data_IF_408230097952
#
_entry.id   IF_408230097952
#
_cell.length_a   1.000
_cell.length_b   1.000
_cell.length_c   1.000
_cell.angle_alpha   90.00
_cell.angle_beta   90.00
_cell.angle_gamma   90.00
#
_symmetry.space_group_name_H-M   'P 1'
#
loop_
_entity.id
_entity.type
_entity.pdbx_description
1 polymer ?
#
# COMPACT_ATOMS: atom_id res chain seq x y z
N UNK A 1 -26.53 -8.14 65.00
CA UNK A 1 -26.07 -7.50 66.64
C UNK A 1 -24.83 -8.94 66.25
N UNK A 2 -23.11 -7.46 66.33
CA UNK A 2 -23.67 -6.28 66.84
C UNK A 2 -22.93 -5.21 65.92
N UNK A 3 -22.86 -3.75 66.40
CA UNK A 3 -23.06 -2.40 65.67
C UNK A 3 -21.53 -1.90 65.78
N UNK A 4 -21.31 -0.73 65.08
CA UNK A 4 -19.80 -0.62 65.01
C UNK A 4 -19.05 0.65 64.43
N UNK A 5 -19.68 1.44 64.32
CA UNK A 5 -19.69 2.85 62.95
C UNK A 5 -17.87 3.46 63.08
N UNK A 6 -17.99 4.08 61.86
CA UNK A 6 -17.53 5.29 61.53
C UNK A 6 -16.43 5.24 60.20
N UNK A 7 -16.63 6.82 59.53
CA UNK A 7 -17.20 7.62 58.30
C UNK A 7 -15.51 8.00 57.74
N UNK A 8 -15.61 8.26 57.01
CA UNK A 8 -15.02 9.10 56.25
C UNK A 8 -13.04 9.66 55.40
N UNK A 9 -13.66 9.86 54.74
CA UNK A 9 -12.76 10.97 53.77
C UNK A 9 -11.44 10.44 54.09
N UNK A 10 -10.50 10.57 52.74
CA UNK A 10 -9.52 11.70 51.96
C UNK A 10 -8.55 11.36 51.35
N UNK A 11 -8.43 11.61 49.68
CA UNK A 11 -7.86 12.03 48.99
C UNK A 11 -6.30 12.05 49.25
N UNK A 12 -5.19 11.37 48.62
CA UNK A 12 -3.69 12.46 48.37
C UNK A 12 -3.49 11.15 46.80
N UNK A 13 -3.10 11.85 46.08
CA UNK A 13 -1.50 11.90 45.25
C UNK A 13 -1.20 10.70 44.94
N UNK A 14 -1.07 11.01 43.05
CA UNK A 14 -0.29 10.38 42.20
C UNK A 14 1.15 10.65 42.26
N UNK A 15 1.81 9.60 42.67
CA UNK A 15 3.11 9.28 41.82
C UNK A 15 4.10 9.06 41.07
N UNK A 16 4.55 9.73 39.99
CA UNK A 16 4.98 9.65 38.70
C UNK A 16 6.41 9.11 39.06
N UNK A 17 6.69 7.93 37.99
CA UNK A 17 7.97 7.35 38.04
C UNK A 17 9.14 7.41 36.95
N UNK A 18 10.02 8.32 36.94
CA UNK A 18 10.84 8.94 35.56
C UNK A 18 11.65 7.89 34.99
N UNK A 19 11.34 7.81 33.65
CA UNK A 19 12.56 7.13 32.83
C UNK A 19 13.64 7.09 32.64
N UNK A 20 14.60 6.27 32.60
CA UNK A 20 15.90 5.94 32.32
C UNK A 20 16.80 5.93 31.28
N UNK A 21 17.03 6.70 30.75
CA UNK A 21 17.47 7.05 28.88
C UNK A 21 18.71 5.97 28.60
N UNK A 22 18.82 4.90 27.60
CA UNK A 22 19.75 4.52 26.94
C UNK A 22 19.71 5.15 25.62
N UNK A 23 21.17 5.86 24.91
CA UNK A 23 21.46 6.25 23.75
C UNK A 23 22.16 5.05 23.32
N UNK A 24 21.34 4.75 21.93
CA UNK A 24 22.36 4.73 20.62
C UNK A 24 21.67 4.64 19.62
N UNK A 25 22.38 5.68 18.74
CA UNK A 25 22.18 6.63 17.49
C UNK A 25 21.94 5.58 16.54
N UNK A 26 20.77 6.24 15.50
CA UNK A 26 21.26 5.62 14.42
C UNK A 26 19.93 6.73 13.70
N UNK A 27 20.44 6.69 12.49
CA UNK A 27 19.97 8.55 12.01
C UNK A 27 18.22 7.95 11.49
N UNK A 28 17.52 8.31 12.06
CA UNK A 28 16.30 8.88 11.31
C UNK A 28 15.79 9.66 11.36
N UNK A 29 15.50 10.53 10.02
CA UNK A 29 15.63 11.81 9.12
C UNK A 29 14.15 11.78 9.68
N UNK A 30 13.33 12.73 10.55
CA UNK A 30 12.42 13.21 10.81
C UNK A 30 12.13 13.92 9.67
N UNK A 31 10.98 14.00 8.18
CA UNK A 31 10.66 15.05 7.80
C UNK A 31 9.07 14.67 7.52
N UNK A 32 8.40 14.27 8.54
CA UNK A 32 6.30 14.47 8.24
C UNK A 32 6.36 16.21 8.33
N UNK A 33 6.46 16.58 7.06
CA UNK A 33 5.62 17.52 6.73
C UNK A 33 4.32 17.37 5.88
N UNK A 34 2.76 16.83 6.20
CA UNK A 34 2.40 16.83 5.55
C UNK A 34 1.02 17.53 6.48
N UNK A 35 1.00 19.04 5.37
CA UNK A 35 -0.66 19.37 5.98
C UNK A 35 -1.37 18.79 6.59
N UNK A 36 -1.92 19.44 7.90
CA UNK A 36 -3.14 19.53 8.54
C UNK A 36 -4.21 19.81 7.51
N UNK A 37 -5.57 18.60 6.97
CA UNK A 37 -6.36 18.84 6.45
C UNK A 37 -7.70 18.56 7.41
N UNK A 38 -8.18 19.29 8.51
CA UNK A 38 -8.94 19.59 9.24
C UNK A 38 -10.43 19.39 8.07
N UNK A 39 -11.15 18.36 7.53
CA UNK A 39 -12.55 18.11 7.21
C UNK A 39 -13.08 17.47 8.65
N UNK A 40 -13.41 18.71 8.89
CA UNK A 40 -14.70 18.93 9.98
C UNK A 40 -16.44 18.82 9.16
N UNK A 41 -16.86 17.51 9.19
CA UNK A 41 -18.16 17.63 8.64
C UNK A 41 -18.94 16.08 9.06
N UNK A 42 -19.40 16.76 10.61
CA UNK A 42 -20.01 15.73 11.55
C UNK A 42 -21.39 15.31 10.83
N UNK A 43 -21.50 13.73 11.55
CA UNK A 43 -23.07 13.19 10.85
C UNK A 43 -22.61 11.12 10.91
N UNK A 44 -22.79 10.48 11.49
CA UNK A 44 -22.90 8.93 11.77
C UNK A 44 -21.38 8.67 12.13
N UNK A 45 -21.49 8.13 13.15
CA UNK A 45 -21.37 6.60 13.84
C UNK A 45 -21.33 5.42 13.67
N UNK A 46 -21.46 5.52 11.92
CA UNK A 46 -21.59 4.28 11.18
C UNK A 46 -20.16 2.88 11.77
N UNK A 47 -20.24 2.12 13.01
CA UNK A 47 -19.15 1.38 12.97
C UNK A 47 -19.12 0.59 12.02
N UNK A 48 -17.58 0.80 11.29
CA UNK A 48 -17.07 0.76 10.38
C UNK A 48 -16.73 -0.84 10.78
N UNK A 49 -17.17 -1.91 10.29
CA UNK A 49 -16.89 -3.19 10.54
C UNK A 49 -15.85 -3.13 9.98
N UNK A 50 -14.64 -3.42 11.15
CA UNK A 50 -13.40 -4.17 10.91
C UNK A 50 -13.22 -5.05 9.58
N UNK A 51 -12.65 -5.18 8.61
CA UNK A 51 -12.67 -6.45 7.61
C UNK A 51 -11.25 -7.24 8.25
N UNK A 52 -12.02 -8.84 7.90
CA UNK A 52 -10.69 -9.27 7.93
C UNK A 52 -9.52 -9.59 7.52
N UNK A 53 -8.22 -9.44 8.24
CA UNK A 53 -7.08 -9.27 7.61
C UNK A 53 -6.99 -10.54 6.07
N UNK A 54 -5.94 -9.92 5.18
CA UNK A 54 -5.93 -10.56 3.97
C UNK A 54 -4.98 -12.06 4.94
N UNK A 55 -4.88 -13.06 4.16
CA UNK A 55 -3.76 -13.99 3.95
C UNK A 55 -3.33 -14.39 2.87
N UNK A 56 -1.73 -14.83 2.80
CA UNK A 56 -1.37 -15.20 1.75
C UNK A 56 -2.24 -16.50 0.95
N UNK A 57 -3.14 -16.56 -0.27
CA UNK A 57 -3.96 -17.81 -1.41
C UNK A 57 -3.33 -17.46 -2.58
N UNK A 58 -3.30 -19.35 -3.17
CA UNK A 58 -3.45 -19.27 -4.45
C UNK A 58 -4.16 -19.08 -4.78
N UNK A 59 -4.50 -18.96 -6.28
CA UNK A 59 -4.84 -18.15 -7.39
C UNK A 59 -6.17 -19.51 -6.99
N UNK A 60 -7.54 -18.55 -6.91
CA UNK A 60 -8.70 -19.73 -6.59
C UNK A 60 -8.65 -19.84 -5.39
N UNK A 61 -7.84 -20.06 -4.11
CA UNK A 61 -8.40 -20.86 -3.03
C UNK A 61 -9.09 -19.83 -2.04
N UNK A 62 -10.48 -20.02 -1.65
CA UNK A 62 -10.83 -19.26 -0.77
C UNK A 62 -10.30 -19.50 0.73
N UNK A 63 -10.07 -18.04 1.53
CA UNK A 63 -9.41 -18.37 2.73
C UNK A 63 -10.10 -18.58 3.37
N UNK A 64 -10.13 -19.40 4.42
CA UNK A 64 -10.91 -20.13 5.74
C UNK A 64 -10.80 -19.12 7.04
N UNK A 65 -11.76 -19.07 7.58
CA UNK A 65 -12.23 -18.87 8.93
C UNK A 65 -12.08 -17.14 9.10
N UNK A 66 -11.79 -16.47 9.74
CA UNK A 66 -12.27 -14.88 9.66
C UNK A 66 -11.32 -14.34 8.74
N UNK A 67 -10.88 -14.52 7.30
CA UNK A 67 -9.64 -14.17 6.90
C UNK A 67 -9.82 -14.00 5.24
N UNK A 68 -9.31 -13.08 4.53
CA UNK A 68 -9.72 -12.64 3.32
C UNK A 68 -8.26 -13.17 2.46
N UNK A 69 -8.84 -13.86 1.17
CA UNK A 69 -7.86 -14.24 0.16
C UNK A 69 -7.26 -13.05 -0.77
N UNK A 70 -6.28 -13.44 -1.33
CA UNK A 70 -5.53 -12.33 -2.35
C UNK A 70 -6.33 -12.26 -3.33
N UNK A 71 -7.06 -13.32 -4.37
CA UNK A 71 -8.02 -12.56 -5.17
C UNK A 71 -9.28 -11.82 -4.70
N UNK A 72 -9.32 -11.99 -3.40
CA UNK A 72 -10.91 -10.98 -3.46
C UNK A 72 -10.29 -9.38 -3.10
N UNK A 73 -8.43 -9.67 -2.47
CA UNK A 73 -7.76 -8.55 -2.34
C UNK A 73 -7.55 -7.51 -4.25
N UNK A 74 -7.24 -8.57 -4.80
CA UNK A 74 -7.35 -8.00 -6.71
C UNK A 74 -9.06 -7.71 -7.25
N UNK A 75 -9.83 -8.60 -6.55
CA UNK A 75 -11.50 -8.01 -7.05
C UNK A 75 -11.60 -6.67 -6.58
N UNK A 76 -11.12 -6.17 -5.07
CA UNK A 76 -11.09 -4.61 -5.20
C UNK A 76 -10.66 -3.44 -5.81
N UNK A 77 -9.70 -3.64 -6.33
CA UNK A 77 -9.49 -3.11 -7.50
C UNK A 77 -9.68 -3.10 -8.87
N UNK A 78 -10.52 -4.24 -9.55
CA UNK A 78 -11.66 -4.24 -10.45
C UNK A 78 -13.35 -3.34 -9.83
N UNK A 79 -13.57 -3.31 -8.68
CA UNK A 79 -14.13 -2.68 -7.73
C UNK A 79 -14.13 -1.49 -7.99
N UNK A 80 -13.33 -1.13 -7.43
CA UNK A 80 -12.68 0.73 -7.96
C UNK A 80 -12.54 1.22 -9.25
N UNK A 81 -12.37 0.23 -10.42
CA UNK A 81 -12.37 0.39 -11.92
C UNK A 81 -13.95 0.64 -11.86
N UNK A 82 -14.83 -0.31 -11.81
CA UNK A 82 -16.09 0.12 -11.86
C UNK A 82 -16.27 1.34 -11.34
N UNK A 83 -16.11 1.91 -10.19
CA UNK A 83 -16.61 3.53 -9.46
C UNK A 83 -15.61 4.25 -10.24
N UNK A 84 -14.49 4.48 -10.70
CA UNK A 84 -14.30 5.50 -10.93
C UNK A 84 -15.01 5.77 -12.73
N UNK A 85 -15.00 4.34 -13.16
CA UNK A 85 -16.22 4.92 -14.33
C UNK A 85 -17.78 5.47 -14.12
N UNK A 86 -18.37 4.41 -13.01
CA UNK A 86 -19.25 5.75 -12.84
C UNK A 86 -19.15 7.27 -12.45
N UNK A 87 -18.07 7.22 -11.88
CA UNK A 87 -18.06 8.75 -11.22
C UNK A 87 -17.38 10.07 -12.63
N UNK A 88 -16.52 8.96 -13.67
CA UNK A 88 -16.40 9.64 -14.86
C UNK A 88 -17.82 10.00 -15.54
N UNK A 89 -18.71 9.01 -15.72
CA UNK A 89 -19.73 9.12 -16.28
C UNK A 89 -20.73 10.20 -15.79
N UNK A 90 -21.22 10.33 -14.67
CA UNK A 90 -21.27 11.63 -14.13
C UNK A 90 -20.74 12.95 -14.11
N UNK A 91 -19.42 12.80 -14.27
CA UNK A 91 -18.79 13.71 -14.42
C UNK A 91 -19.11 13.99 -15.61
N UNK A 92 -18.75 13.82 -16.68
CA UNK A 92 -19.56 13.79 -17.92
C UNK A 92 -21.25 14.42 -18.14
N UNK A 93 -21.78 14.05 -17.82
CA UNK A 93 -23.36 14.51 -18.08
C UNK A 93 -23.46 15.58 -17.44
N UNK A 94 -22.35 16.18 -16.69
CA UNK A 94 -22.69 17.18 -15.27
C UNK A 94 -22.12 18.01 -16.02
N UNK A 95 -20.98 18.28 -16.96
CA UNK A 95 -20.03 18.51 -17.89
C UNK A 95 -19.16 19.19 -16.94
N UNK A 96 -18.56 18.50 -15.68
CA UNK A 96 -17.48 18.82 -14.62
C UNK A 96 -16.11 17.75 -15.24
N UNK A 97 -15.03 18.60 -14.82
CA UNK A 97 -13.48 18.18 -15.34
C UNK A 97 -13.52 16.00 -14.56
N UNK A 98 -13.88 15.36 -16.04
CA UNK A 98 -13.80 14.05 -15.64
C UNK A 98 -12.24 13.33 -14.86
N UNK A 99 -12.27 12.90 -14.07
CA UNK A 99 -11.28 11.93 -13.68
C UNK A 99 -10.41 11.07 -14.19
N UNK A 100 -9.29 10.86 -14.47
CA UNK A 100 -8.75 9.57 -15.28
C UNK A 100 -8.20 9.01 -14.03
N UNK A 101 -7.83 9.03 -13.07
CA UNK A 101 -7.45 8.10 -11.98
C UNK A 101 -8.28 7.91 -10.86
N UNK A 102 -7.67 6.82 -9.82
CA UNK A 102 -8.55 6.48 -8.88
C UNK A 102 -7.99 7.54 -7.74
N UNK A 103 -9.13 8.79 -7.40
CA UNK A 103 -9.35 9.76 -6.67
C UNK A 103 -9.93 9.66 -5.37
N UNK A 104 -9.61 10.90 -4.60
CA UNK A 104 -10.69 10.37 -3.21
C UNK A 104 -12.29 10.67 -3.67
N UNK A 105 -12.78 10.82 -4.75
CA UNK A 105 -13.75 10.98 -4.91
C UNK A 105 -14.56 9.66 -5.42
N UNK A 106 -13.56 9.00 -6.02
CA UNK A 106 -13.82 7.25 -6.01
C UNK A 106 -14.05 6.83 -4.69
N UNK A 107 -13.34 6.81 -3.63
CA UNK A 107 -13.02 6.42 -2.55
C UNK A 107 -14.42 6.90 -1.92
N UNK A 108 -15.05 8.06 -1.60
CA UNK A 108 -16.30 8.40 -1.46
C UNK A 108 -17.52 8.03 -1.96
N UNK A 109 -17.61 7.98 -3.43
CA UNK A 109 -18.58 7.06 -4.03
C UNK A 109 -18.90 5.71 -4.11
N UNK A 110 -18.02 4.92 -3.83
CA UNK A 110 -17.88 3.61 -3.18
C UNK A 110 -18.04 3.50 -1.54
N UNK A 111 -18.11 4.50 -0.99
CA UNK A 111 -18.22 4.51 0.54
C UNK A 111 -20.42 4.55 0.26
N UNK A 112 -20.47 5.63 -0.78
CA UNK A 112 -22.00 6.15 -0.75
C UNK A 112 -22.68 4.77 -1.57
N UNK A 113 -22.61 4.24 -2.01
CA UNK A 113 -23.01 2.87 -2.90
C UNK A 113 -22.50 1.51 -2.30
N UNK A 114 -21.94 1.82 -0.88
CA UNK A 114 -21.79 0.81 -0.03
C UNK A 114 -21.44 -0.10 0.25
N UNK A 115 -20.19 -0.23 -0.78
CA UNK A 115 -19.12 -0.64 -0.31
C UNK A 115 -18.01 0.14 0.64
N UNK A 116 -18.36 0.40 1.61
CA UNK A 116 -17.62 0.66 2.45
C UNK A 116 -16.15 0.15 3.37
N UNK A 117 -16.21 -1.42 2.33
CA UNK A 117 -14.88 -1.81 2.89
C UNK A 117 -13.64 -1.34 2.18
N UNK A 118 -13.79 -0.43 1.18
CA UNK A 118 -12.86 0.16 -0.11
C UNK A 118 -12.55 1.25 0.56
N UNK A 119 -11.10 1.32 0.92
CA UNK A 119 -10.50 2.48 1.72
C UNK A 119 -9.24 2.66 0.95
N UNK A 120 -9.14 4.13 0.92
CA UNK A 120 -7.87 4.62 0.15
C UNK A 120 -6.56 4.60 0.86
N UNK A 121 -6.50 4.26 2.48
CA UNK A 121 -4.92 3.66 2.98
C UNK A 121 -4.45 2.01 2.31
N UNK A 122 -5.58 1.28 2.22
CA UNK A 122 -6.12 -0.06 2.27
C UNK A 122 -5.59 -0.37 0.66
N UNK A 123 -6.12 0.42 -0.44
CA UNK A 123 -5.58 0.47 -2.57
C UNK A 123 -4.79 0.73 -2.28
N UNK A 124 -3.95 1.73 -1.51
CA UNK A 124 -2.61 2.58 -2.04
C UNK A 124 -1.63 1.31 -1.38
N UNK A 125 -1.63 0.74 -0.50
CA UNK A 125 -0.76 -0.27 0.38
C UNK A 125 -0.49 -1.56 -0.64
N UNK A 126 -1.56 -1.91 -1.39
CA UNK A 126 -1.11 -3.24 -1.93
C UNK A 126 -1.03 -2.85 -3.72
N UNK A 127 -1.35 -1.65 -4.33
CA UNK A 127 -1.39 -1.34 -5.86
C UNK A 127 0.09 -2.02 -6.23
N UNK A 128 0.98 -1.81 -5.56
CA UNK A 128 2.17 -2.67 -6.59
C UNK A 128 1.98 -4.16 -6.65
N UNK A 129 1.30 -4.93 -5.64
CA UNK A 129 0.88 -6.33 -5.89
C UNK A 129 0.27 -6.61 -6.82
N UNK A 130 -1.28 -5.55 -6.89
CA UNK A 130 -1.83 -5.87 -7.97
C UNK A 130 -1.40 -5.39 -9.22
N UNK A 131 -0.26 -4.00 -9.71
CA UNK A 131 0.55 -4.22 -10.60
C UNK A 131 1.29 -5.17 -11.16
N UNK A 132 1.93 -6.33 -10.18
CA UNK A 132 2.54 -7.31 -10.57
C UNK A 132 1.40 -8.31 -10.83
N UNK A 133 0.41 -8.93 -10.42
CA UNK A 133 -0.86 -9.48 -11.01
C UNK A 133 -1.32 -8.99 -12.56
N UNK A 134 -0.99 -7.95 -12.64
CA UNK A 134 -1.39 -7.11 -14.22
C UNK A 134 -0.69 -7.57 -14.89
N UNK A 135 0.85 -6.86 -15.04
CA UNK A 135 1.92 -7.18 -15.74
C UNK A 135 2.38 -8.54 -15.91
N UNK A 136 2.06 -9.42 -15.15
CA UNK A 136 2.92 -10.86 -14.96
C UNK A 136 1.91 -11.85 -14.04
N UNK A 137 1.06 -12.32 -14.60
CA UNK A 137 0.18 -12.90 -13.64
C UNK A 137 0.83 -14.50 -13.51
N UNK A 138 1.73 -14.76 -14.24
CA UNK A 138 2.50 -15.98 -13.92
C UNK A 138 3.29 -15.66 -12.64
N UNK A 139 4.39 -14.80 -12.59
CA UNK A 139 5.14 -14.49 -11.88
C UNK A 139 4.39 -14.16 -10.23
N UNK A 140 3.55 -13.36 -10.32
CA UNK A 140 2.65 -12.97 -9.32
C UNK A 140 1.85 -14.68 -8.33
N UNK A 141 1.63 -15.33 -9.67
CA UNK A 141 1.23 -16.69 -9.26
C UNK A 141 2.04 -18.01 -8.43
N UNK A 142 3.27 -17.52 -9.35
CA UNK A 142 4.15 -18.31 -8.74
C UNK A 142 4.66 -18.29 -7.23
N UNK A 143 4.82 -16.57 -7.32
CA UNK A 143 5.07 -15.77 -5.88
C UNK A 143 3.89 -16.10 -4.97
N UNK A 144 2.92 -16.20 -5.22
CA UNK A 144 1.73 -16.66 -4.21
C UNK A 144 1.92 -18.15 -3.60
N UNK A 145 2.01 -18.91 -4.53
CA UNK A 145 2.36 -20.44 -4.41
C UNK A 145 3.70 -20.58 -3.03
N UNK A 146 4.69 -19.64 -3.77
CA UNK A 146 6.01 -20.08 -3.00
C UNK A 146 5.63 -19.31 -1.36
N UNK A 147 5.05 -18.15 -1.21
CA UNK A 147 4.74 -17.79 0.37
C UNK A 147 4.22 -18.29 0.86
N UNK A 148 3.08 -19.07 0.55
CA UNK A 148 2.04 -20.12 0.88
C UNK A 148 2.87 -21.10 0.99
N UNK A 149 3.15 -21.84 0.59
CA UNK A 149 4.13 -23.24 0.82
C UNK A 149 5.08 -23.14 2.33
N UNK A 150 5.65 -21.95 2.41
CA UNK A 150 6.06 -21.67 3.43
C UNK A 150 5.49 -21.23 4.43
N UNK A 151 4.55 -20.64 4.16
CA UNK A 151 3.70 -19.80 5.43
C UNK A 151 4.23 -19.21 5.44
N UNK A 152 4.74 -18.04 5.00
CA UNK A 152 4.40 -16.60 5.17
C UNK A 152 3.71 -15.58 5.12
N UNK A 153 4.14 -14.62 5.93
CA UNK A 153 2.67 -13.61 6.32
C UNK A 153 2.67 -12.40 4.77
N UNK A 154 1.27 -11.91 4.75
CA UNK A 154 1.31 -11.21 3.95
C UNK A 154 2.18 -9.86 3.61
N UNK A 155 2.54 -9.19 4.60
CA UNK A 155 3.60 -8.18 4.73
C UNK A 155 4.98 -8.80 4.33
N UNK A 156 5.41 -9.79 4.15
CA UNK A 156 6.45 -10.55 3.61
C UNK A 156 6.47 -10.60 2.03
N UNK A 157 5.26 -11.20 1.86
CA UNK A 157 4.63 -11.53 0.24
C UNK A 157 4.60 -9.88 -0.37
N UNK A 158 4.10 -9.35 0.33
CA UNK A 158 3.63 -7.94 -0.10
C UNK A 158 4.77 -7.07 -0.47
N UNK A 159 5.71 -7.14 0.23
CA UNK A 159 7.50 -6.59 0.13
C UNK A 159 8.19 -7.73 -1.36
N UNK A 160 8.08 -8.22 -1.11
CA UNK A 160 8.80 -9.52 -2.38
C UNK A 160 7.82 -8.79 -3.53
N UNK A 161 6.97 -7.90 -4.02
CA UNK A 161 6.21 -7.97 -4.70
C UNK A 161 7.21 -6.65 -5.77
N UNK A 162 7.72 -6.00 -5.09
CA UNK A 162 8.65 -5.22 -5.66
C UNK A 162 9.66 -5.47 -6.70
N UNK A 163 10.42 -6.60 -6.30
CA UNK A 163 11.57 -6.86 -7.12
C UNK A 163 11.33 -7.63 -8.92
N UNK A 164 10.45 -8.23 -8.93
CA UNK A 164 9.83 -8.51 -9.92
C UNK A 164 9.34 -7.17 -11.02
N UNK A 165 8.72 -6.50 -10.25
CA UNK A 165 7.95 -5.11 -10.55
C UNK A 165 9.33 -4.50 -11.40
N UNK A 166 10.57 -4.21 -10.32
CA UNK A 166 11.77 -3.63 -10.80
C UNK A 166 12.67 -4.09 -11.66
N UNK A 167 12.69 -5.48 -12.00
CA UNK A 167 13.23 -6.22 -12.74
C UNK A 167 12.68 -6.27 -14.25
N UNK A 168 10.40 -5.94 -14.47
CA UNK A 168 10.49 -5.39 -15.64
C UNK A 168 10.41 -3.99 -16.05
N UNK A 169 10.72 -3.70 -14.97
CA UNK A 169 11.53 -1.51 -15.02
C UNK A 169 12.46 -1.74 -15.65
N UNK A 170 13.62 -2.69 -15.64
CA UNK A 170 14.63 -2.73 -15.77
C UNK A 170 14.17 -3.08 -17.33
N UNK A 171 13.67 -4.26 -17.66
CA UNK A 171 13.77 -4.31 -18.96
C UNK A 171 13.28 -3.63 -20.27
N UNK A 172 12.59 -2.51 -19.81
CA UNK A 172 12.21 -1.15 -19.96
C UNK A 172 11.96 0.06 -20.03
N UNK A 173 13.53 0.05 -20.31
CA UNK A 173 14.07 1.29 -19.62
C UNK A 173 13.80 1.96 -18.81
N UNK A 174 13.61 1.85 -17.66
CA UNK A 174 13.45 2.03 -16.18
C UNK A 174 12.25 3.03 -15.75
N UNK A 175 11.03 3.25 -16.90
CA UNK A 175 10.14 4.27 -17.50
C UNK A 175 8.84 3.27 -16.59
N UNK A 176 8.93 3.32 -15.13
CA UNK A 176 7.29 2.64 -14.63
C UNK A 176 6.22 3.55 -14.80
N UNK A 177 6.39 4.91 -15.26
CA UNK A 177 4.88 5.71 -15.44
C UNK A 177 4.53 5.13 -16.96
N UNK A 178 5.54 4.98 -17.69
CA UNK A 178 4.97 4.49 -18.92
C UNK A 178 4.38 3.10 -18.93
N UNK A 179 5.14 2.20 -18.18
CA UNK A 179 4.54 0.40 -18.04
C UNK A 179 2.96 1.18 -17.11
N UNK A 180 2.82 1.46 -15.86
CA UNK A 180 1.28 1.84 -15.81
C UNK A 180 0.46 2.28 -16.09
N UNK A 181 0.65 3.48 -17.13
CA UNK A 181 0.07 4.04 -18.67
C UNK A 181 -0.48 3.12 -19.46
N UNK A 182 0.21 2.23 -19.90
CA UNK A 182 0.47 1.62 -21.25
C UNK A 182 -0.90 0.02 -20.48
N UNK A 183 -0.63 -0.14 -19.57
CA UNK A 183 -2.02 -1.03 -19.35
C UNK A 183 -3.47 -0.18 -18.68
N UNK A 184 -4.57 -1.29 -19.55
CA UNK A 184 -5.24 -0.98 -19.16
C UNK A 184 -5.61 -0.61 -17.71
N UNK A 185 -5.76 -1.36 -17.22
CA UNK A 185 -6.02 -2.18 -15.53
C UNK A 185 -5.14 -0.87 -15.01
N UNK A 186 -4.16 -0.46 -15.47
CA UNK A 186 -3.23 0.24 -14.22
C UNK A 186 -2.85 1.66 -14.10
N UNK A 187 -3.40 2.03 -15.70
CA UNK A 187 -3.27 3.39 -16.08
C UNK A 187 -4.35 4.56 -15.52
N UNK A 188 -5.28 3.52 -14.55
CA UNK A 188 -6.38 4.77 -13.83
C UNK A 188 -5.53 4.50 -12.21
N UNK A 189 -3.99 3.94 -11.92
CA UNK A 189 -3.46 3.87 -10.83
C UNK A 189 -2.72 4.73 -10.52
N UNK A 190 -2.29 5.50 -9.43
CA UNK A 190 -0.72 6.18 -9.27
C UNK A 190 0.52 5.66 -9.33
N UNK A 191 1.32 5.46 -9.40
CA UNK A 191 2.56 4.17 -8.93
C UNK A 191 3.05 4.68 -7.94
N UNK A 192 3.43 3.97 -6.95
CA UNK A 192 3.79 3.99 -5.40
C UNK A 192 4.62 5.09 -5.75
N UNK A 193 5.28 5.54 -4.71
CA UNK A 193 5.96 6.19 -4.59
C UNK A 193 7.75 5.43 -3.96
N UNK A 194 7.32 4.11 -2.91
CA UNK A 194 8.25 3.01 -3.02
C UNK A 194 9.17 2.20 -3.99
N UNK A 195 7.79 2.24 -4.97
CA UNK A 195 7.61 1.35 -6.45
C UNK A 195 9.50 2.29 -7.17
N UNK A 196 8.93 3.49 -7.09
CA UNK A 196 9.55 4.73 -7.98
C UNK A 196 10.96 4.77 -7.65
N UNK A 197 10.99 4.77 -6.37
CA UNK A 197 12.61 5.08 -5.66
C UNK A 197 13.15 3.72 -6.00
N UNK A 198 12.47 2.50 -6.06
CA UNK A 198 13.63 1.21 -5.90
C UNK A 198 13.91 1.30 -7.52
N UNK A 199 13.08 1.69 -8.25
CA UNK A 199 13.70 1.83 -9.95
C UNK A 199 14.54 2.62 -10.46
N UNK A 200 14.76 3.76 -9.73
CA UNK A 200 15.48 5.05 -9.66
C UNK A 200 16.69 4.18 -8.98
N UNK A 201 16.84 3.61 -7.81
CA UNK A 201 18.01 3.33 -7.12
C UNK A 201 18.96 2.02 -7.99
N UNK A 202 18.40 1.23 -8.52
CA UNK A 202 18.54 0.26 -9.22
C UNK A 202 19.06 0.58 -10.60
N UNK A 203 18.32 1.72 -11.47
CA UNK A 203 18.82 2.16 -12.48
C UNK A 203 20.30 3.17 -12.27
N UNK A 204 20.43 3.71 -10.80
CA UNK A 204 22.04 3.80 -10.85
C UNK A 204 22.50 3.01 -10.66
N UNK A 205 22.38 2.02 -9.46
CA UNK A 205 23.45 1.49 -9.41
C UNK A 205 23.50 0.05 -10.82
N UNK A 206 22.67 0.24 -11.78
CA UNK A 206 23.25 -0.71 -12.99
C UNK A 206 23.91 0.42 -13.72
N UNK A 207 23.88 1.26 -14.16
CA UNK A 207 24.41 2.81 -14.26
C UNK A 207 26.04 2.22 -13.88
N UNK A 208 25.86 2.72 -12.69
CA UNK A 208 27.44 2.33 -12.03
C UNK A 208 28.38 1.17 -12.66
N UNK A 209 28.21 -0.01 -12.13
CA UNK A 209 28.33 -1.19 -12.92
C UNK A 209 28.65 -1.47 -14.16
N UNK A 210 28.12 -0.45 -15.03
CA UNK A 210 28.13 -0.79 -16.43
C UNK A 210 29.41 0.34 -16.57
N UNK A 211 29.68 1.34 -16.03
CA UNK A 211 30.80 2.53 -16.47
C UNK A 211 31.86 1.80 -15.54
N UNK A 212 32.29 0.77 -14.62
CA UNK A 212 32.86 0.40 -13.95
C UNK A 212 33.72 -0.60 -15.22
N UNK A 213 33.34 -1.51 -15.67
CA UNK A 213 33.47 -2.21 -16.91
C UNK A 213 34.20 -1.50 -17.68
N UNK A 214 33.82 -0.35 -18.13
CA UNK A 214 34.41 0.37 -19.50
C UNK A 214 35.72 1.15 -19.80
N UNK A 215 36.43 1.46 -18.16
CA UNK A 215 37.32 1.79 -17.36
C UNK A 215 38.65 1.50 -17.83
N UNK A 216 38.73 0.09 -17.86
CA UNK A 216 40.11 -0.95 -17.93
C UNK A 216 40.81 -1.57 -19.26
N UNK A 217 40.75 -1.00 -20.34
CA UNK A 217 41.56 -1.02 -21.70
C UNK A 217 42.01 0.29 -22.04
N UNK A 218 43.34 0.93 -21.91
CA UNK A 218 44.04 1.26 -22.47
C UNK A 218 45.41 2.07 -22.17
N UNK A 219 46.21 0.85 -21.25
CA UNK A 219 47.90 2.19 -21.88
C UNK A 219 48.34 0.84 -21.89
N UNK A 220 49.17 0.62 -22.93
CA UNK A 220 50.53 -0.18 -23.81
C UNK A 220 51.04 0.67 -24.54
N UNK A 221 51.70 1.39 -24.10
CA UNK A 221 52.60 2.31 -25.46
C UNK A 221 53.60 0.92 -25.99
N UNK A 222 53.82 0.88 -27.26
CA UNK A 222 54.70 0.56 -27.52
C UNK A 222 54.67 1.08 -29.29
#
# INVERSE_FOLDING_TARGET
MWDGMAAGSNKQRRRRKPKRAKITASLEDDNETAAGDQDDNGGGGSERQREHPFIVTEPGEVARGKKNGLDYLFHLYELCREFLIQVQNIAKERGEKCPTKVTNQVFRYAKEAGASYINKPKMRHYVHCYALHCLDEEASTALRRAFKERGENVGAWRQTCYEPLVAIAARQGWDIDAIFNAHPRLAIWYVPTKLRQLCHAERSSAAAASSSITGGGDHLHF
#
